data_IF_406862620124
#
_entry.id   IF_406862620124
#
_cell.length_a   1.000
_cell.length_b   1.000
_cell.length_c   1.000
_cell.angle_alpha   90.00
_cell.angle_beta   90.00
_cell.angle_gamma   90.00
#
_symmetry.space_group_name_H-M   'P 1'
#
loop_
_entity.id
_entity.type
_entity.pdbx_description
1 polymer ?
#
# COMPACT_ATOMS: atom_id res chain seq x y z
N UNK A 1 -35.17 59.21 -4.65
CA UNK A 1 -35.21 57.83 -4.88
C UNK A 1 -33.86 56.98 -4.83
N UNK A 2 -34.12 56.16 -3.56
CA UNK A 2 -32.84 55.74 -3.25
C UNK A 2 -32.92 53.96 -3.69
N UNK A 3 -32.37 53.78 -5.00
CA UNK A 3 -32.34 52.66 -5.38
C UNK A 3 -31.90 51.44 -4.85
N UNK A 4 -32.62 50.75 -4.12
CA UNK A 4 -31.77 49.52 -3.15
C UNK A 4 -31.66 48.57 -3.98
N UNK A 5 -30.40 48.24 -4.29
CA UNK A 5 -29.63 47.42 -4.95
C UNK A 5 -29.74 45.94 -3.80
N UNK A 6 -30.46 45.03 -3.61
CA UNK A 6 -30.30 43.60 -3.13
C UNK A 6 -29.30 43.14 -3.90
N UNK A 7 -28.24 42.76 -3.68
CA UNK A 7 -27.09 41.79 -3.83
C UNK A 7 -27.73 40.80 -2.92
N UNK A 8 -28.29 39.80 -4.00
CA UNK A 8 -28.48 38.17 -3.45
C UNK A 8 -27.07 37.49 -3.44
N UNK A 9 -26.42 37.11 -2.31
CA UNK A 9 -25.38 36.95 -2.02
C UNK A 9 -25.67 35.21 -2.83
N UNK A 10 -25.36 34.91 -3.55
CA UNK A 10 -25.62 33.18 -3.90
C UNK A 10 -24.40 32.67 -2.93
N UNK A 11 -24.48 31.99 -1.98
CA UNK A 11 -23.53 31.13 -1.00
C UNK A 11 -23.48 29.87 -1.88
N UNK A 12 -22.94 29.53 -2.65
CA UNK A 12 -22.47 27.71 -3.78
C UNK A 12 -21.99 27.16 -2.43
N UNK A 13 -22.53 26.77 -1.87
CA UNK A 13 -22.43 25.58 -0.59
C UNK A 13 -21.96 24.62 -1.43
N UNK A 14 -20.67 24.28 -1.76
CA UNK A 14 -19.80 23.46 -2.50
C UNK A 14 -20.28 21.82 -1.69
N UNK A 15 -20.58 20.90 -1.75
CA UNK A 15 -20.75 19.81 -1.37
C UNK A 15 -19.39 19.33 -1.13
N UNK A 16 -18.80 19.38 -0.35
CA UNK A 16 -17.44 18.90 0.33
C UNK A 16 -17.49 17.72 0.56
N UNK A 17 -17.88 16.62 -0.53
CA UNK A 17 -17.83 14.99 -0.08
C UNK A 17 -16.72 14.68 0.40
N UNK A 18 -16.48 14.28 1.91
CA UNK A 18 -15.41 13.38 1.76
C UNK A 18 -15.03 12.47 1.55
N UNK A 19 -13.72 12.64 0.61
CA UNK A 19 -13.09 11.94 0.18
C UNK A 19 -12.32 11.10 0.94
N UNK A 20 -13.06 10.15 1.81
CA UNK A 20 -12.73 8.93 2.73
C UNK A 20 -11.61 8.23 2.04
N UNK A 21 -10.29 8.65 2.47
CA UNK A 21 -8.75 7.86 2.12
C UNK A 21 -9.10 6.37 2.08
N UNK A 22 -10.07 6.10 2.98
CA UNK A 22 -10.14 4.57 2.90
C UNK A 22 -11.29 3.78 2.01
N UNK A 23 -11.53 4.66 0.89
CA UNK A 23 -12.49 4.07 -0.35
C UNK A 23 -11.72 3.87 -1.19
N UNK A 24 -9.87 4.47 -1.62
CA UNK A 24 -9.58 4.01 -2.22
C UNK A 24 -8.72 2.75 -1.90
N UNK A 25 -9.50 1.68 -2.22
CA UNK A 25 -8.97 0.32 -2.56
C UNK A 25 -8.30 0.44 -3.99
N UNK A 26 -7.21 0.47 -3.77
CA UNK A 26 -6.04 0.00 -5.37
C UNK A 26 -6.58 -1.75 -5.21
N UNK A 27 -7.84 -1.80 -6.31
CA UNK A 27 -7.69 -3.18 -6.50
C UNK A 27 -6.39 -3.63 -7.80
N UNK A 28 -5.46 -4.57 -7.54
CA UNK A 28 -4.22 -5.46 -8.09
C UNK A 28 -4.86 -6.94 -8.22
N UNK A 29 -4.49 -6.89 -9.30
CA UNK A 29 -4.81 -8.83 -9.52
C UNK A 29 -3.40 -9.30 -9.43
N UNK A 30 -3.47 -9.76 -8.30
CA UNK A 30 -2.39 -10.79 -7.48
C UNK A 30 -2.06 -12.15 -8.07
N UNK A 31 -0.80 -12.23 -8.27
CA UNK A 31 -0.59 -13.66 -8.98
C UNK A 31 0.69 -14.52 -8.14
N UNK A 32 0.36 -15.29 -8.17
CA UNK A 32 1.34 -16.65 -6.98
C UNK A 32 1.23 -16.55 -5.74
N UNK A 33 2.17 -16.31 -5.12
CA UNK A 33 1.76 -16.80 -3.06
C UNK A 33 1.79 -15.24 -2.62
N UNK A 34 1.95 -14.11 -3.35
CA UNK A 34 1.44 -13.03 -3.05
C UNK A 34 -0.19 -12.60 -2.74
N UNK A 35 -0.73 -13.46 -3.28
CA UNK A 35 -2.57 -13.30 -3.20
C UNK A 35 -2.79 -14.03 -1.64
N UNK A 36 -1.99 -15.28 -1.19
CA UNK A 36 -1.95 -15.68 -0.49
C UNK A 36 -1.93 -15.83 1.09
N UNK A 37 -2.29 -15.67 1.84
CA UNK A 37 -2.47 -15.17 3.45
C UNK A 37 -1.03 -15.27 4.03
N UNK A 38 -0.77 -14.37 4.88
CA UNK A 38 0.75 -14.70 5.55
C UNK A 38 0.85 -15.63 6.40
N UNK A 39 -0.37 -16.17 6.97
CA UNK A 39 -0.42 -17.44 7.10
C UNK A 39 0.11 -18.68 6.84
N UNK A 40 -0.09 -18.72 5.10
CA UNK A 40 -0.17 -19.54 4.56
C UNK A 40 1.68 -19.33 4.01
N UNK A 41 1.97 -18.44 3.53
CA UNK A 41 3.33 -18.47 3.64
C UNK A 41 4.10 -18.75 4.25
N UNK A 42 3.48 -18.50 5.69
CA UNK A 42 4.48 -19.48 6.97
C UNK A 42 4.08 -21.09 7.14
N UNK A 43 3.39 -21.33 6.23
CA UNK A 43 2.60 -22.61 7.11
C UNK A 43 4.26 -23.70 6.78
N UNK A 44 4.79 -23.91 5.72
CA UNK A 44 5.63 -24.75 4.98
C UNK A 44 7.18 -24.12 5.16
N UNK A 45 8.15 -24.90 5.07
CA UNK A 45 9.25 -24.69 4.31
C UNK A 45 9.18 -23.87 2.89
N UNK A 46 8.42 -25.05 2.30
CA UNK A 46 8.43 -25.03 0.55
C UNK A 46 7.82 -23.40 0.18
N UNK A 47 6.54 -23.43 1.07
CA UNK A 47 5.72 -22.07 1.01
C UNK A 47 6.56 -20.37 1.33
N UNK A 48 7.21 -20.99 2.30
CA UNK A 48 8.17 -19.85 3.18
C UNK A 48 9.09 -19.60 1.69
N UNK A 49 10.33 -20.54 1.30
CA UNK A 49 10.70 -20.20 0.41
C UNK A 49 10.37 -19.70 -1.22
N UNK A 50 9.35 -20.21 -1.46
CA UNK A 50 8.56 -19.96 -2.28
C UNK A 50 8.06 -18.10 -2.30
N UNK A 51 7.20 -18.19 -1.45
CA UNK A 51 7.07 -16.54 -0.69
C UNK A 51 8.48 -15.53 -1.03
N UNK A 52 9.03 -15.90 0.14
CA UNK A 52 10.13 -15.03 -0.02
C UNK A 52 11.20 -14.53 -1.47
N UNK A 53 11.22 -15.68 -2.43
CA UNK A 53 11.36 -14.79 -3.80
C UNK A 53 10.38 -14.31 -4.41
N UNK A 54 8.73 -14.22 -3.77
CA UNK A 54 8.16 -13.62 -4.80
C UNK A 54 8.39 -12.06 -3.97
N UNK A 55 8.55 -11.85 -2.86
CA UNK A 55 8.67 -10.89 -1.91
C UNK A 55 9.55 -10.41 -2.41
N UNK A 56 10.85 -10.31 -3.15
CA UNK A 56 12.31 -9.86 -3.54
C UNK A 56 11.83 -9.73 -4.66
N UNK A 57 10.95 -9.85 -5.48
CA UNK A 57 10.88 -9.72 -7.16
C UNK A 57 9.75 -8.43 -6.84
N UNK A 58 8.46 -8.28 -6.14
CA UNK A 58 7.81 -7.40 -6.12
C UNK A 58 8.45 -6.39 -5.10
N UNK A 59 9.37 -6.79 -4.34
CA UNK A 59 10.18 -5.23 -3.50
C UNK A 59 10.49 -4.48 -4.66
N UNK A 60 11.49 -5.47 -5.26
CA UNK A 60 12.43 -4.90 -6.73
C UNK A 60 11.29 -4.36 -7.90
N UNK A 61 10.40 -4.87 -7.88
CA UNK A 61 9.18 -3.74 -8.36
C UNK A 61 9.00 -2.86 -8.30
N UNK A 62 8.92 -2.50 -6.84
CA UNK A 62 8.27 -1.25 -6.35
C UNK A 62 9.41 -0.11 -6.28
N UNK A 63 10.73 -0.49 -5.89
CA UNK A 63 12.20 -0.38 -6.43
C UNK A 63 11.93 0.99 -7.79
N UNK A 64 11.88 -0.20 -9.01
CA UNK A 64 11.39 0.26 -9.86
C UNK A 64 10.75 1.30 -10.63
N UNK A 65 9.26 0.86 -9.90
CA UNK A 65 8.34 1.80 -10.05
C UNK A 65 8.98 3.38 -9.20
N UNK A 66 8.97 3.67 -8.47
CA UNK A 66 9.57 4.29 -7.27
C UNK A 66 10.49 5.32 -8.38
N UNK A 67 11.79 4.75 -8.92
CA UNK A 67 12.47 5.43 -9.33
C UNK A 67 12.28 5.85 -11.20
N UNK A 68 11.19 4.89 -11.41
CA UNK A 68 10.50 5.71 -12.94
C UNK A 68 9.55 6.74 -12.49
N UNK A 69 9.14 7.18 -11.23
CA UNK A 69 8.35 8.52 -10.45
C UNK A 69 8.99 9.67 -9.81
N UNK A 70 10.08 9.44 -9.64
CA UNK A 70 11.00 10.36 -8.80
C UNK A 70 11.14 10.01 -7.73
N UNK A 71 10.44 8.68 -7.02
CA UNK A 71 10.06 8.73 -5.47
C UNK A 71 11.22 8.23 -5.35
N UNK A 72 11.44 8.49 -4.09
CA UNK A 72 12.87 7.38 -2.84
C UNK A 72 12.28 6.05 -2.55
N UNK A 73 13.27 5.48 -3.38
CA UNK A 73 13.05 3.74 -2.75
C UNK A 73 13.72 3.78 -1.51
N UNK A 74 13.15 2.42 -1.15
CA UNK A 74 12.96 1.69 0.35
C UNK A 74 14.18 0.75 -0.15
N UNK A 75 15.44 1.12 0.47
CA UNK A 75 16.99 0.97 0.42
C UNK A 75 17.44 0.00 1.65
N UNK A 76 16.66 -0.96 2.02
CA UNK A 76 17.37 -1.80 3.30
C UNK A 76 17.89 -2.88 3.22
N UNK A 77 18.69 -3.33 3.72
CA UNK A 77 19.23 -4.68 3.55
C UNK A 77 18.34 -5.79 3.12
N UNK A 78 19.09 -6.95 2.20
CA UNK A 78 17.89 -7.76 1.41
C UNK A 78 17.58 -8.79 2.75
N UNK A 79 18.72 -9.08 3.61
CA UNK A 79 18.06 -9.74 4.74
C UNK A 79 17.11 -9.12 5.80
N UNK A 80 17.15 -8.04 5.92
CA UNK A 80 15.95 -7.05 6.76
C UNK A 80 14.78 -7.08 6.01
N UNK A 81 14.20 -7.12 4.53
CA UNK A 81 13.17 -7.06 3.98
C UNK A 81 12.35 -8.35 4.41
N UNK A 82 12.92 -9.85 4.32
CA UNK A 82 11.92 -11.03 4.84
C UNK A 82 11.96 -10.93 6.35
N UNK A 83 12.06 -10.28 7.12
CA UNK A 83 12.64 -9.63 8.73
C UNK A 83 11.10 -8.62 8.73
N UNK A 84 11.27 -7.89 8.26
CA UNK A 84 10.47 -6.64 8.81
C UNK A 84 8.74 -7.35 8.18
N UNK A 85 8.88 -7.95 6.86
CA UNK A 85 7.89 -8.48 6.34
C UNK A 85 7.17 -9.44 7.44
N UNK A 86 7.81 -10.46 7.84
CA UNK A 86 7.64 -11.32 8.85
C UNK A 86 6.46 -10.67 10.44
N UNK A 87 7.20 -9.49 10.60
CA UNK A 87 6.85 -8.27 11.59
C UNK A 87 5.65 -7.76 11.02
N UNK A 88 4.99 -7.03 9.75
CA UNK A 88 4.32 -7.15 9.73
C UNK A 88 3.05 -8.02 9.27
N UNK A 89 3.43 -9.69 9.05
CA UNK A 89 2.47 -10.48 8.73
C UNK A 89 2.11 -11.03 10.44
N UNK A 90 2.84 -11.15 11.31
CA UNK A 90 2.61 -11.43 12.38
C UNK A 90 1.41 -10.07 13.04
N UNK A 91 1.31 -9.23 12.85
CA UNK A 91 0.58 -8.24 13.05
C UNK A 91 -1.21 -8.66 12.86
N UNK A 92 -1.06 -8.77 11.57
CA UNK A 92 -2.48 -9.51 10.68
C UNK A 92 -2.38 -10.86 10.07
N UNK A 93 -2.34 -12.10 10.65
CA UNK A 93 -1.90 -13.12 9.37
C UNK A 93 -2.98 -13.42 8.23
N UNK A 94 -3.49 -13.12 8.43
CA UNK A 94 -5.12 -13.28 7.47
C UNK A 94 -4.56 -12.33 6.61
N UNK A 95 -4.04 -11.33 6.73
CA UNK A 95 -3.75 -10.32 4.95
C UNK A 95 -2.83 -10.81 4.46
N UNK A 96 -3.03 -10.55 2.66
CA UNK A 96 -1.81 -11.05 1.74
C UNK A 96 -0.51 -10.59 2.15
N UNK A 97 -0.16 -11.67 1.37
CA UNK A 97 1.79 -11.45 1.84
C UNK A 97 1.91 -10.10 0.98
N UNK A 98 1.01 -10.27 -0.31
CA UNK A 98 1.30 -8.69 -1.21
C UNK A 98 1.05 -7.43 -0.13
N UNK A 99 -0.30 -7.50 0.36
CA UNK A 99 -0.52 -6.57 1.59
C UNK A 99 0.39 -6.04 2.40
N UNK A 100 0.86 -7.29 3.06
CA UNK A 100 2.08 -7.15 3.95
C UNK A 100 3.53 -6.75 3.81
N UNK A 101 4.33 -6.79 2.52
CA UNK A 101 5.11 -6.18 1.62
C UNK A 101 5.06 -4.83 1.29
N UNK A 102 3.31 -4.50 0.83
CA UNK A 102 3.11 -2.91 0.78
C UNK A 102 3.43 -2.13 2.19
N UNK A 103 3.08 -2.31 3.00
CA UNK A 103 3.18 -2.68 3.95
C UNK A 103 4.57 -1.59 4.42
N UNK A 104 5.15 -3.36 4.65
CA UNK A 104 6.04 -2.67 4.87
C UNK A 104 7.32 -1.53 4.37
N UNK A 105 7.20 -1.58 3.00
CA UNK A 105 7.97 -0.72 1.70
C UNK A 105 7.65 0.43 2.22
N UNK A 106 6.57 0.76 2.17
CA UNK A 106 6.13 1.94 2.47
C UNK A 106 6.79 2.80 4.28
N UNK A 107 6.50 2.03 4.64
CA UNK A 107 7.29 2.23 5.90
C UNK A 107 8.76 2.06 6.42
N UNK A 108 9.45 1.64 4.92
CA UNK A 108 11.21 1.60 4.86
C UNK A 108 11.40 2.98 4.15
N UNK A 109 10.81 3.59 3.45
CA UNK A 109 10.76 5.06 2.56
C UNK A 109 11.40 5.98 3.74
N UNK A 110 11.04 5.71 4.98
CA UNK A 110 10.93 6.92 6.20
C UNK A 110 12.82 6.80 6.56
#
# INVERSE_FOLDING_TARGET
>A
MIRRVMIAALAFAAPVCPVSAQDTKVSVDLIGIGRMSCAHWRSTQAHRLEGTIWVYGFWTGLNYVAAASDQTQAKIDVAAIVAQVEKTCAQQTSQTLASAVWTTYLGSKR
#
